data_IF_973456303240
#
_entry.id   IF_973456303240
#
_cell.length_a   1.000
_cell.length_b   1.000
_cell.length_c   1.000
_cell.angle_alpha   90.00
_cell.angle_beta   90.00
_cell.angle_gamma   90.00
#
_symmetry.space_group_name_H-M   'P 1'
#
loop_
_entity.id
_entity.type
_entity.pdbx_description
1 polymer ?
#
# COMPACT_ATOMS: atom_id res chain seq x y z
N UNK A 1 38.37 -28.24 49.55
CA UNK A 1 37.00 -29.16 49.02
C UNK A 1 35.74 -28.43 49.64
N UNK A 2 35.05 -27.61 47.92
CA UNK A 2 34.34 -26.87 48.01
C UNK A 2 33.19 -28.55 47.43
N UNK A 3 31.96 -27.92 47.90
CA UNK A 3 30.97 -29.29 47.57
C UNK A 3 30.31 -29.04 46.03
N UNK A 4 30.31 -30.11 45.49
CA UNK A 4 29.72 -29.99 43.81
C UNK A 4 29.10 -29.62 43.62
N UNK A 5 28.90 -28.58 42.98
CA UNK A 5 27.88 -27.62 42.18
C UNK A 5 26.64 -28.65 41.57
N UNK A 6 25.36 -28.80 42.44
CA UNK A 6 24.03 -29.27 41.80
C UNK A 6 23.79 -28.44 41.16
N UNK A 7 23.81 -29.43 39.95
CA UNK A 7 23.40 -28.69 38.56
C UNK A 7 21.95 -28.59 38.50
N UNK A 8 21.36 -27.67 38.81
CA UNK A 8 19.99 -27.43 38.51
C UNK A 8 19.89 -27.44 37.52
N UNK A 9 19.15 -28.90 36.99
CA UNK A 9 18.27 -29.30 35.82
C UNK A 9 17.42 -28.60 36.31
N UNK A 10 17.24 -27.50 35.08
CA UNK A 10 15.55 -26.86 35.34
C UNK A 10 15.81 -27.69 33.73
N UNK A 11 14.53 -28.30 33.87
CA UNK A 11 13.71 -28.61 32.83
C UNK A 11 12.88 -27.30 32.16
N UNK A 12 13.93 -27.13 31.23
CA UNK A 12 13.33 -26.34 30.29
C UNK A 12 12.45 -26.98 29.59
N UNK A 13 11.31 -27.53 29.51
CA UNK A 13 10.53 -28.05 28.77
C UNK A 13 10.61 -26.71 27.85
N UNK A 14 11.59 -26.44 26.28
CA UNK A 14 10.93 -25.81 25.20
C UNK A 14 9.40 -26.14 24.93
N UNK A 15 8.62 -25.49 24.97
CA UNK A 15 7.40 -25.55 24.61
C UNK A 15 7.51 -25.43 23.30
N UNK A 16 7.15 -26.01 22.23
CA UNK A 16 7.30 -26.60 21.13
C UNK A 16 6.61 -25.25 20.67
N UNK A 17 6.67 -24.33 20.08
CA UNK A 17 5.41 -23.33 19.50
C UNK A 17 4.94 -23.56 18.15
N UNK A 18 3.98 -24.41 18.19
CA UNK A 18 3.83 -24.91 16.82
C UNK A 18 3.25 -23.69 16.24
N UNK A 19 3.98 -23.06 14.42
CA UNK A 19 3.46 -21.86 13.46
C UNK A 19 2.50 -22.96 12.72
N UNK A 20 0.91 -22.51 12.63
CA UNK A 20 0.71 -22.90 11.58
C UNK A 20 1.48 -22.74 10.20
N UNK A 21 0.42 -23.50 9.31
CA UNK A 21 0.95 -22.98 7.79
C UNK A 21 0.18 -21.76 7.42
N UNK A 22 0.48 -21.31 6.84
CA UNK A 22 -0.04 -19.96 6.12
C UNK A 22 -0.37 -20.37 4.79
N UNK A 23 -1.93 -20.37 4.58
CA UNK A 23 -2.71 -20.66 3.25
C UNK A 23 -2.97 -19.29 2.33
N UNK A 24 -2.41 -18.40 3.00
CA UNK A 24 -2.60 -17.55 2.41
C UNK A 24 -2.51 -16.76 0.93
N UNK A 25 -3.51 -16.72 -0.03
CA UNK A 25 -2.90 -16.51 -1.47
C UNK A 25 -1.85 -14.93 -1.50
N UNK A 26 -1.43 -15.26 -2.32
CA UNK A 26 -0.42 -14.37 -2.69
C UNK A 26 -0.73 -13.13 -3.16
N UNK A 27 -0.25 -12.09 -3.12
CA UNK A 27 -0.80 -10.21 -3.70
C UNK A 27 -1.03 -10.53 -5.08
N UNK A 28 -1.65 -10.24 -6.13
CA UNK A 28 -1.95 -10.22 -7.44
C UNK A 28 -1.46 -9.47 -7.79
N UNK A 29 -0.76 -8.24 -7.01
CA UNK A 29 -0.22 -7.01 -7.68
C UNK A 29 1.50 -7.55 -7.83
N UNK A 30 1.83 -7.93 -6.70
CA UNK A 30 3.18 -7.39 -6.16
C UNK A 30 3.77 -6.31 -6.01
N UNK A 31 4.47 -6.28 -6.91
CA UNK A 31 5.50 -4.83 -7.25
C UNK A 31 4.92 -4.14 -8.60
N UNK A 32 3.74 -4.43 -9.06
CA UNK A 32 3.14 -3.75 -10.12
C UNK A 32 2.95 -2.15 -10.23
N UNK A 33 2.78 -1.57 -8.63
CA UNK A 33 2.22 -0.27 -8.40
C UNK A 33 3.93 0.44 -7.81
N UNK A 34 5.21 -0.43 -7.66
CA UNK A 34 6.57 0.17 -6.88
C UNK A 34 6.72 1.22 -7.14
N UNK A 35 6.60 1.47 -8.64
CA UNK A 35 7.48 3.08 -9.54
C UNK A 35 6.35 3.11 -10.81
N UNK A 36 5.94 4.54 -10.75
CA UNK A 36 5.51 5.00 -11.79
C UNK A 36 6.08 6.21 -12.03
N UNK A 37 6.25 6.54 -13.27
CA UNK A 37 7.10 7.70 -13.70
C UNK A 37 6.01 8.66 -14.66
N UNK A 38 5.32 9.57 -14.50
CA UNK A 38 4.49 10.42 -15.59
C UNK A 38 5.40 11.42 -16.38
N UNK A 39 4.67 11.39 -17.33
CA UNK A 39 4.97 11.67 -18.84
C UNK A 39 4.21 12.76 -18.43
N UNK A 40 5.21 14.36 -17.89
CA UNK A 40 4.42 15.31 -17.65
C UNK A 40 4.22 16.12 -19.07
N UNK A 41 4.48 15.76 -20.46
CA UNK A 41 4.02 15.90 -21.78
C UNK A 41 2.85 16.01 -21.43
N UNK A 42 2.33 14.84 -21.77
CA UNK A 42 1.21 13.93 -21.53
C UNK A 42 0.32 14.68 -20.48
N UNK A 43 0.48 14.86 -19.50
CA UNK A 43 0.03 15.48 -18.42
C UNK A 43 -0.46 16.79 -18.32
N UNK A 44 0.92 17.75 -19.14
CA UNK A 44 0.39 18.91 -19.32
C UNK A 44 -1.15 19.21 -20.65
N UNK A 45 -0.59 18.13 -21.45
CA UNK A 45 -1.66 17.93 -22.64
C UNK A 45 -2.93 18.11 -21.93
N UNK A 46 -3.19 16.91 -21.36
CA UNK A 46 -4.98 16.60 -21.01
C UNK A 46 -5.36 17.69 -19.97
N UNK A 47 -4.07 18.16 -19.31
CA UNK A 47 -4.62 19.51 -18.33
C UNK A 47 -4.95 20.51 -19.22
N UNK A 48 -4.76 20.56 -19.95
CA UNK A 48 -4.90 22.13 -21.28
C UNK A 48 -6.66 21.49 -21.81
N UNK A 49 -6.56 20.36 -22.31
CA UNK A 49 -7.80 19.85 -22.53
C UNK A 49 -9.14 20.13 -21.98
N UNK A 50 -8.62 19.61 -20.65
CA UNK A 50 -9.50 19.35 -19.76
C UNK A 50 -10.15 20.77 -19.29
N UNK A 51 -9.23 21.85 -18.89
CA UNK A 51 -9.40 23.39 -18.81
C UNK A 51 -10.30 23.49 -19.76
N UNK A 52 -10.22 23.39 -21.01
CA UNK A 52 -11.21 24.00 -22.39
C UNK A 52 -12.62 23.45 -22.26
N UNK A 53 -12.26 21.50 -22.02
CA UNK A 53 -13.84 21.10 -21.91
C UNK A 53 -14.56 22.10 -20.42
N UNK A 54 -14.14 22.30 -19.81
CA UNK A 54 -14.62 23.25 -18.19
C UNK A 54 -15.13 24.00 -18.38
N UNK A 55 -14.45 25.19 -19.72
CA UNK A 55 -14.77 26.12 -20.09
C UNK A 55 -15.91 25.63 -20.91
N UNK A 56 -15.93 24.81 -21.63
CA UNK A 56 -17.00 24.93 -22.96
C UNK A 56 -18.12 24.15 -21.48
N UNK A 57 -17.89 23.42 -20.85
CA UNK A 57 -19.63 22.71 -20.12
C UNK A 57 -19.46 23.55 -18.80
N UNK A 58 -18.99 24.15 -18.31
CA UNK A 58 -19.37 24.81 -16.67
C UNK A 58 -19.99 25.92 -17.36
N UNK A 59 -19.45 26.73 -17.92
CA UNK A 59 -19.15 28.28 -18.19
C UNK A 59 -20.65 28.46 -18.54
N UNK A 60 -20.99 27.92 -19.75
CA UNK A 60 -22.93 28.36 -20.50
C UNK A 60 -23.60 27.31 -19.02
N UNK A 61 -23.37 26.28 -18.63
CA UNK A 61 -24.22 26.25 -17.05
C UNK A 61 -24.28 26.99 -16.40
N UNK A 62 -23.20 27.78 -16.00
CA UNK A 62 -23.73 29.46 -15.25
C UNK A 62 -24.58 29.92 -15.69
N UNK A 63 -24.09 30.38 -17.16
CA UNK A 63 -24.91 31.53 -17.35
C UNK A 63 -26.61 31.48 -17.63
N UNK A 64 -27.08 30.01 -17.55
CA UNK A 64 -28.15 29.80 -17.78
C UNK A 64 -28.71 29.68 -16.08
N UNK A 65 -28.33 29.96 -15.53
CA UNK A 65 -28.88 30.37 -14.17
C UNK A 65 -29.35 32.17 -13.87
N UNK A 66 -28.96 33.15 -14.27
CA UNK A 66 -28.86 34.14 -14.59
C UNK A 66 -29.77 34.89 -14.79
N UNK A 67 -31.25 34.39 -15.25
CA UNK A 67 -32.14 34.85 -15.77
C UNK A 67 -33.42 34.85 -14.57
#
# INVERSE_FOLDING_TARGET
>A
MAPAGAAVMSNYEEEEIFRPIADFSPSLWGDYFHSFSVDNQVAVEYAHEIETLKEYIVRPCLWNNID
#
